data_IF_352375169831
#
_entry.id   IF_352375169831
#
_cell.length_a   1.000
_cell.length_b   1.000
_cell.length_c   1.000
_cell.angle_alpha   90.00
_cell.angle_beta   90.00
_cell.angle_gamma   90.00
#
_symmetry.space_group_name_H-M   'P 1'
#
loop_
_entity.id
_entity.type
_entity.pdbx_description
1 polymer ?
#
# COMPACT_ATOMS: atom_id res chain seq x y z
N UNK A 1 21.00 -22.73 6.34
CA UNK A 1 22.11 -21.46 6.03
C UNK A 1 21.38 -20.56 5.95
N UNK A 2 21.65 -19.30 6.48
CA UNK A 2 20.67 -18.34 5.91
C UNK A 2 21.69 -17.49 5.36
N UNK A 3 21.91 -17.26 3.88
CA UNK A 3 22.43 -16.28 3.08
C UNK A 3 22.65 -14.88 3.83
N UNK A 4 22.92 -14.33 4.35
CA UNK A 4 23.00 -12.50 4.76
C UNK A 4 23.99 -12.49 3.26
N UNK A 5 24.12 -11.49 2.89
CA UNK A 5 24.45 -10.55 1.64
C UNK A 5 24.12 -10.48 0.43
N UNK A 6 23.08 -10.09 0.33
CA UNK A 6 22.46 -9.68 -1.51
C UNK A 6 23.18 -8.90 -2.15
N UNK A 7 23.79 -8.59 -2.82
CA UNK A 7 24.76 -7.92 -3.91
C UNK A 7 24.41 -6.26 -3.45
N UNK A 8 25.36 -5.77 -2.91
CA UNK A 8 24.96 -3.92 -2.81
C UNK A 8 24.64 -3.69 -3.94
N UNK A 9 23.86 -4.04 -4.81
CA UNK A 9 22.91 -3.23 -5.95
C UNK A 9 22.44 -1.46 -5.03
N UNK A 10 22.81 -0.57 -5.64
CA UNK A 10 22.84 0.60 -5.14
C UNK A 10 21.50 1.32 -5.24
N UNK A 11 20.31 0.78 -6.05
CA UNK A 11 18.90 0.78 -6.36
C UNK A 11 18.00 0.30 -5.69
N UNK A 12 16.81 0.93 -5.37
CA UNK A 12 15.80 0.28 -4.86
C UNK A 12 14.34 1.17 -4.92
N UNK A 13 13.49 0.04 -5.08
CA UNK A 13 12.33 0.51 -5.56
C UNK A 13 11.20 -0.16 -4.15
N UNK A 14 10.74 1.01 -3.77
CA UNK A 14 9.60 0.43 -2.76
C UNK A 14 8.22 1.01 -3.36
N UNK A 15 6.90 -0.37 -3.76
CA UNK A 15 5.70 -0.17 -4.28
C UNK A 15 5.08 -0.22 -3.33
N UNK A 16 4.23 0.58 -3.18
CA UNK A 16 3.19 1.31 -2.48
C UNK A 16 1.47 0.94 -2.92
N UNK A 17 0.80 0.13 -2.64
CA UNK A 17 -0.05 -0.53 -3.30
C UNK A 17 -1.49 0.35 -2.63
N UNK A 18 -2.12 1.16 -3.95
CA UNK A 18 -3.60 1.84 -3.72
C UNK A 18 -4.68 1.02 -2.74
N UNK A 19 -5.44 1.57 -2.29
CA UNK A 19 -6.81 0.93 -1.80
C UNK A 19 -8.09 1.98 -1.76
N UNK A 20 -8.78 1.16 -2.48
CA UNK A 20 -10.38 2.20 -2.56
C UNK A 20 -10.28 3.52 -2.03
N UNK A 21 -10.59 4.68 -2.66
CA UNK A 21 -10.67 6.02 -2.11
C UNK A 21 -11.48 6.65 -3.02
N UNK A 22 -12.82 6.71 -2.54
CA UNK A 22 -13.99 7.81 -2.86
C UNK A 22 -13.57 9.45 -2.84
N UNK A 23 -13.58 9.72 -1.90
CA UNK A 23 -12.63 11.43 -1.70
C UNK A 23 -11.66 11.66 -2.36
N UNK A 24 -10.84 13.22 -2.21
CA UNK A 24 -10.02 13.95 -2.85
C UNK A 24 -8.58 13.83 -1.96
N UNK A 25 -8.79 13.15 -0.67
CA UNK A 25 -8.26 12.91 0.37
C UNK A 25 -7.48 11.58 0.53
N UNK A 26 -6.63 11.46 1.04
CA UNK A 26 -6.34 10.05 1.10
C UNK A 26 -6.89 9.47 1.99
N UNK A 27 -7.76 8.53 1.93
CA UNK A 27 -8.13 7.54 3.55
C UNK A 27 -7.00 6.92 4.35
N UNK A 28 -7.93 6.57 5.46
CA UNK A 28 -6.42 5.90 6.86
C UNK A 28 -5.57 4.68 6.10
N UNK A 29 -6.32 4.05 4.63
CA UNK A 29 -5.58 3.09 4.45
C UNK A 29 -4.14 3.08 3.86
N UNK A 30 -4.21 4.29 2.63
CA UNK A 30 -3.93 4.86 1.90
C UNK A 30 -2.14 5.58 2.92
N UNK A 31 -2.99 6.33 3.57
CA UNK A 31 -2.09 7.10 4.51
C UNK A 31 -1.31 6.15 5.45
N UNK A 32 -1.79 4.82 5.46
CA UNK A 32 -0.75 4.40 6.70
C UNK A 32 -0.08 3.33 5.60
N UNK A 33 -0.41 2.89 4.33
CA UNK A 33 0.54 2.19 3.16
C UNK A 33 2.08 3.64 2.77
N UNK A 34 1.17 4.31 2.72
CA UNK A 34 2.29 6.23 2.39
C UNK A 34 3.66 6.07 3.02
N UNK A 35 2.87 6.04 4.76
CA UNK A 35 3.94 6.14 5.96
C UNK A 35 4.65 5.20 5.79
N UNK A 36 4.01 3.73 5.54
CA UNK A 36 4.92 2.90 6.05
C UNK A 36 6.10 2.68 4.31
N UNK A 37 5.64 3.09 3.26
CA UNK A 37 6.03 3.20 2.09
C UNK A 37 7.82 3.85 2.27
N UNK A 38 7.55 5.23 2.73
CA UNK A 38 8.53 6.01 2.80
C UNK A 38 9.40 5.47 3.94
N UNK A 39 8.51 5.00 5.42
CA UNK A 39 9.83 4.55 6.23
C UNK A 39 10.70 3.56 5.63
N UNK A 40 10.10 2.53 5.00
CA UNK A 40 10.76 1.19 4.01
C UNK A 40 12.11 1.48 3.39
N UNK A 41 12.29 2.84 2.78
CA UNK A 41 13.44 2.97 2.01
C UNK A 41 14.82 3.68 2.86
N UNK A 42 15.75 2.84 1.79
CA UNK A 42 16.87 2.47 2.33
C UNK A 42 17.69 3.81 2.16
N UNK A 43 17.88 4.36 3.44
CA UNK A 43 18.90 6.03 3.08
C UNK A 43 19.96 6.40 2.45
N UNK A 44 20.87 4.93 2.50
CA UNK A 44 21.74 5.01 1.46
C UNK A 44 21.55 4.61 -0.04
N UNK A 45 20.70 3.89 -0.26
CA UNK A 45 20.34 4.20 -1.43
C UNK A 45 19.56 5.06 -2.52
N UNK A 46 19.76 4.89 -3.87
CA UNK A 46 18.67 5.37 -4.86
C UNK A 46 17.65 4.88 -4.69
N UNK A 47 16.93 5.55 -4.51
CA UNK A 47 15.32 4.81 -4.03
C UNK A 47 14.41 5.60 -4.52
N UNK A 48 13.53 4.64 -5.20
CA UNK A 48 12.20 5.34 -5.90
C UNK A 48 11.21 4.50 -5.36
N UNK A 49 9.92 5.59 -4.74
CA UNK A 49 8.59 5.56 -3.97
C UNK A 49 7.73 5.50 -5.37
N UNK A 50 7.51 3.96 -6.05
CA UNK A 50 6.44 4.14 -6.28
C UNK A 50 4.79 4.15 -6.08
N UNK A 51 3.99 4.77 -6.27
CA UNK A 51 3.00 4.30 -5.78
C UNK A 51 2.19 4.44 -6.87
N UNK A 52 1.21 2.46 -6.48
CA UNK A 52 0.16 1.86 -7.57
C UNK A 52 -0.91 2.07 -7.28
N UNK A 53 -2.17 2.53 -8.51
CA UNK A 53 -3.53 2.00 -8.36
C UNK A 53 -4.22 3.25 -8.74
N UNK A 54 -5.12 2.78 -10.18
CA UNK A 54 -6.23 3.81 -10.37
C UNK A 54 -7.30 4.51 -9.73
N UNK A 55 -8.34 4.84 -11.02
CA UNK A 55 -9.63 4.82 -10.41
C UNK A 55 -10.44 3.43 -9.85
N UNK A 56 -10.72 3.12 -8.73
CA UNK A 56 -11.17 2.50 -8.18
C UNK A 56 -12.71 2.23 -7.39
N UNK A 57 -12.68 3.49 -6.72
CA UNK A 57 -14.10 4.03 -6.27
C UNK A 57 -14.04 5.11 -6.05
N UNK A 58 -13.30 6.04 -6.83
CA UNK A 58 -13.62 7.53 -7.48
C UNK A 58 -12.78 8.28 -8.40
N UNK A 59 -12.77 9.38 -8.58
CA UNK A 59 -12.78 9.63 -10.16
C UNK A 59 -11.57 9.99 -10.13
N UNK A 60 -10.63 10.21 -8.70
CA UNK A 60 -9.33 10.87 -9.07
C UNK A 60 -8.33 9.16 -8.41
N UNK A 61 -7.34 8.68 -9.62
CA UNK A 61 -6.63 7.36 -9.32
C UNK A 61 -5.60 8.34 -7.73
N UNK A 62 -5.92 6.35 -7.58
CA UNK A 62 -4.76 6.23 -5.62
C UNK A 62 -3.40 6.78 -5.68
N UNK A 63 -3.17 6.13 -6.70
CA UNK A 63 -1.41 6.75 -6.59
C UNK A 63 -1.42 9.06 -6.82
N UNK A 64 -2.18 9.51 -7.41
CA UNK A 64 -2.13 11.02 -7.02
C UNK A 64 -2.68 11.36 -5.45
N UNK A 65 -3.70 10.65 -5.23
CA UNK A 65 -4.02 10.95 -3.95
C UNK A 65 -2.81 10.51 -2.92
N UNK A 66 -2.38 9.35 -3.17
CA UNK A 66 -1.10 9.20 -2.33
C UNK A 66 0.14 9.81 -2.45
N UNK A 67 0.07 10.50 -3.73
CA UNK A 67 1.25 11.56 -3.85
C UNK A 67 0.96 12.80 -3.08
N UNK A 68 -0.14 13.09 -3.12
CA UNK A 68 -0.76 14.62 -2.64
C UNK A 68 -0.27 14.46 -1.10
N UNK A 69 -0.72 12.94 -0.76
CA UNK A 69 -0.64 13.01 0.69
C UNK A 69 1.12 12.94 1.09
N UNK A 70 1.89 12.32 0.42
CA UNK A 70 3.16 12.25 0.50
C UNK A 70 3.41 13.92 0.27
N UNK A 71 3.72 14.53 -0.60
CA UNK A 71 4.20 15.76 -0.58
C UNK A 71 3.61 16.48 0.60
N UNK A 72 2.16 16.91 0.35
CA UNK A 72 1.45 17.89 1.07
C UNK A 72 1.10 17.82 2.40
N UNK A 73 1.57 16.70 2.99
CA UNK A 73 0.91 16.26 4.67
C UNK A 73 2.53 15.89 5.32
N UNK A 74 2.97 15.01 4.16
CA UNK A 74 4.53 14.52 4.85
C UNK A 74 5.70 15.03 4.82
N UNK A 75 5.65 16.03 3.77
CA UNK A 75 7.02 16.95 3.52
C UNK A 75 7.84 16.37 2.60
N UNK A 76 7.77 14.84 2.31
CA UNK A 76 8.52 13.73 1.66
C UNK A 76 8.96 14.51 0.18
N UNK A 77 10.36 14.91 0.16
CA UNK A 77 10.46 15.36 -1.45
C UNK A 77 11.83 14.29 -2.15
N UNK A 78 11.55 13.19 -1.95
CA UNK A 78 12.23 12.41 -2.84
C UNK A 78 11.91 11.92 -3.88
N UNK A 79 12.04 10.77 -4.77
CA UNK A 79 11.59 10.50 -5.85
C UNK A 79 10.65 9.82 -5.89
N UNK A 80 9.14 10.08 -6.32
CA UNK A 80 8.03 9.51 -6.60
C UNK A 80 8.04 9.71 -8.05
N UNK A 81 7.22 7.92 -8.40
CA UNK A 81 6.87 7.64 -9.36
C UNK A 81 5.57 6.76 -9.48
N UNK A 82 4.35 7.37 -10.54
CA UNK A 82 2.72 6.99 -9.89
C UNK A 82 2.91 6.06 -11.58
N UNK A 83 2.05 5.24 -10.97
CA UNK A 83 1.10 4.29 -11.69
C UNK A 83 -0.63 4.43 -11.48
N UNK A 84 -1.04 5.17 -12.44
CA UNK A 84 -2.43 6.08 -12.29
C UNK A 84 -3.54 4.57 -12.50
N UNK A 85 -3.46 3.67 -13.31
CA UNK A 85 -4.47 3.23 -14.40
C UNK A 85 -4.56 2.12 -13.97
N UNK A 86 -4.10 0.93 -12.85
CA UNK A 86 -4.25 -0.48 -12.52
C UNK A 86 -5.59 -0.34 -11.64
N UNK A 87 -6.51 -1.12 -11.90
CA UNK A 87 -8.20 -1.17 -11.26
C UNK A 87 -7.87 -2.52 -10.34
N UNK A 88 -6.65 -3.61 -10.12
CA UNK A 88 -6.94 -4.67 -9.51
C UNK A 88 -5.52 -4.72 -8.77
N UNK A 89 -5.08 -5.65 -7.83
CA UNK A 89 -4.38 -6.20 -7.63
C UNK A 89 -2.86 -6.84 -8.97
N UNK A 90 -3.58 -7.46 -9.50
CA UNK A 90 -2.94 -8.24 -10.68
C UNK A 90 -2.47 -6.90 -11.59
N UNK A 91 -2.88 -5.75 -12.11
CA UNK A 91 -2.63 -4.93 -12.82
C UNK A 91 -1.91 -4.22 -11.82
N UNK A 92 -1.72 -3.69 -10.80
CA UNK A 92 -0.69 -3.39 -10.21
C UNK A 92 0.65 -3.78 -10.35
N UNK A 93 0.75 -5.21 -9.78
CA UNK A 93 2.07 -5.71 -10.51
C UNK A 93 2.31 -5.65 -11.87
N UNK A 94 1.55 -6.17 -12.65
CA UNK A 94 1.71 -5.79 -14.17
C UNK A 94 2.52 -4.44 -14.49
N UNK A 95 1.65 -3.19 -14.41
CA UNK A 95 2.37 -2.07 -14.47
C UNK A 95 3.31 -1.32 -14.00
N UNK A 96 3.49 -2.50 -12.64
CA UNK A 96 5.00 -1.84 -11.76
C UNK A 96 6.08 -2.49 -12.02
N UNK A 97 5.78 -3.71 -12.80
CA UNK A 97 7.31 -4.43 -13.44
C UNK A 97 8.42 -3.21 -14.47
N UNK A 98 7.95 -2.62 -15.47
CA UNK A 98 8.58 -1.00 -15.84
C UNK A 98 9.32 -0.42 -14.94
N UNK A 99 8.58 0.10 -14.13
CA UNK A 99 8.99 1.17 -13.46
C UNK A 99 9.75 0.14 -12.14
N UNK A 100 10.10 -1.13 -11.77
CA UNK A 100 10.58 -1.29 -10.83
C UNK A 100 11.83 -2.06 -11.66
N UNK A 101 12.07 -2.94 -12.47
CA UNK A 101 12.48 -3.50 -13.32
C UNK A 101 14.33 -3.21 -13.14
N UNK A 102 14.82 -1.78 -13.21
CA UNK A 102 16.18 -1.35 -13.11
C UNK A 102 16.63 -1.53 -11.57
N UNK A 103 15.43 -1.73 -10.32
CA UNK A 103 15.83 -2.00 -9.15
C UNK A 103 16.46 -3.05 -8.76
N UNK A 104 18.14 -3.31 -8.01
CA UNK A 104 18.41 -4.26 -7.52
C UNK A 104 18.01 -4.55 -6.03
N UNK A 105 17.25 -4.04 -5.70
CA UNK A 105 16.08 -4.37 -3.97
C UNK A 105 14.82 -3.77 -4.37
N UNK A 106 14.14 -4.53 -4.42
CA UNK A 106 12.27 -4.71 -4.55
C UNK A 106 11.72 -4.47 -3.08
N UNK A 107 10.74 -3.86 -3.01
CA UNK A 107 9.70 -3.76 -1.46
C UNK A 107 8.36 -3.61 -2.26
N UNK A 108 7.18 -4.49 -1.78
CA UNK A 108 5.75 -4.01 -2.10
C UNK A 108 5.70 -4.02 -0.76
N UNK A 109 4.73 -2.97 -0.58
CA UNK A 109 4.12 -2.44 0.85
C UNK A 109 2.41 -2.44 0.49
N UNK A 110 1.59 -2.95 1.18
CA UNK A 110 0.16 -3.56 1.35
C UNK A 110 -0.06 -3.52 2.65
N UNK A 111 -1.37 -3.98 3.08
CA UNK A 111 -2.09 -4.70 3.70
C UNK A 111 -1.41 -6.16 3.89
N UNK A 112 -1.75 -6.87 5.05
CA UNK A 112 -0.94 -8.45 5.01
C UNK A 112 -1.59 -9.45 3.87
N UNK A 113 -3.29 -9.60 3.72
CA UNK A 113 -3.38 -10.57 2.68
C UNK A 113 -2.98 -9.75 1.78
N UNK A 114 -2.96 -8.48 1.28
CA UNK A 114 -2.97 -8.11 0.07
C UNK A 114 -1.12 -8.24 -0.40
N UNK A 115 -0.27 -7.91 0.75
CA UNK A 115 1.12 -8.39 0.24
C UNK A 115 1.44 -9.48 -0.15
N UNK A 116 1.16 -10.46 0.49
CA UNK A 116 1.64 -11.74 -0.01
C UNK A 116 0.61 -11.86 -1.67
N UNK A 117 -0.51 -12.00 -1.58
CA UNK A 117 -1.30 -11.69 -3.17
C UNK A 117 -0.23 -11.01 -3.97
N UNK A 118 0.26 -9.84 -3.77
CA UNK A 118 0.95 -9.24 -4.43
C UNK A 118 2.55 -9.48 -5.20
N UNK A 119 3.11 -10.09 -3.78
CA UNK A 119 4.69 -10.87 -4.15
C UNK A 119 4.37 -11.79 -4.73
N UNK A 120 3.29 -12.84 -4.74
CA UNK A 120 2.64 -13.95 -5.17
C UNK A 120 2.67 -13.53 -6.97
N UNK A 121 1.65 -13.00 -7.25
CA UNK A 121 1.52 -12.14 -8.66
C UNK A 121 2.89 -11.60 -8.99
N UNK A 122 3.79 -11.17 -8.68
CA UNK A 122 4.96 -11.01 -8.89
C UNK A 122 6.30 -12.07 -9.81
N UNK A 123 5.98 -13.49 -8.17
CA UNK A 123 6.35 -14.63 -8.99
C UNK A 123 6.26 -15.04 -10.25
N UNK A 124 4.41 -14.88 -10.36
CA UNK A 124 3.84 -15.31 -11.62
C UNK A 124 4.37 -14.69 -13.08
N UNK A 125 4.41 -13.34 -12.83
CA UNK A 125 4.55 -12.33 -13.78
C UNK A 125 6.19 -12.61 -14.45
N UNK A 126 6.61 -12.40 -13.17
CA UNK A 126 8.41 -12.20 -13.32
C UNK A 126 9.16 -12.64 -12.14
N UNK A 127 9.58 -13.77 -12.07
CA UNK A 127 10.03 -14.80 -11.71
C UNK A 127 11.80 -13.72 -10.79
N UNK A 128 12.67 -13.60 -12.31
CA UNK A 128 13.70 -12.75 -11.99
C UNK A 128 13.59 -11.42 -11.12
N UNK A 129 12.39 -10.61 -11.05
CA UNK A 129 12.15 -9.34 -10.24
C UNK A 129 11.66 -10.20 -8.38
N UNK A 130 11.16 -10.92 -8.72
CA UNK A 130 10.50 -11.60 -7.43
C UNK A 130 11.81 -12.28 -6.70
N UNK A 131 13.19 -12.61 -7.20
CA UNK A 131 14.43 -13.19 -6.54
C UNK A 131 14.69 -11.69 -5.98
N UNK A 132 14.86 -10.52 -6.37
CA UNK A 132 15.02 -9.44 -5.77
C UNK A 132 13.85 -8.74 -4.61
N UNK A 133 12.98 -9.63 -3.95
CA UNK A 133 12.44 -8.97 -3.21
C UNK A 133 12.33 -9.09 -1.64
N UNK A 134 12.76 -7.82 -1.37
CA UNK A 134 13.11 -8.06 0.41
C UNK A 134 12.02 -7.00 0.86
N UNK A 135 11.91 -7.85 2.52
CA UNK A 135 10.84 -7.54 3.26
C UNK A 135 10.85 -5.76 3.54
N UNK A 136 9.20 -5.56 3.25
CA UNK A 136 9.47 -3.76 3.62
C UNK A 136 9.33 -4.12 5.31
N UNK A 137 9.53 -2.52 5.78
CA UNK A 137 9.00 -2.36 7.02
C UNK A 137 7.47 -2.22 7.46
N UNK A 138 6.67 -2.71 6.57
CA UNK A 138 5.12 -3.12 7.52
C UNK A 138 4.80 -3.32 8.70
N UNK A 139 6.17 -4.01 9.31
CA UNK A 139 5.95 -4.83 10.51
C UNK A 139 5.73 -3.73 11.58
N UNK A 140 4.88 -3.02 12.13
CA UNK A 140 4.17 -2.53 13.51
C UNK A 140 2.89 -2.87 13.85
N UNK A 141 2.48 -4.28 14.24
CA UNK A 141 1.14 -5.16 14.03
C UNK A 141 0.23 -4.03 15.46
N UNK A 142 1.05 -3.27 16.01
CA UNK A 142 -0.16 -2.49 17.00
C UNK A 142 -1.15 -1.52 15.86
N UNK A 143 -0.82 -1.33 15.04
CA UNK A 143 -2.24 -0.37 14.26
C UNK A 143 -3.31 -1.17 13.73
N UNK A 144 -2.67 -2.75 13.94
CA UNK A 144 -4.15 -3.51 13.47
C UNK A 144 -4.65 -4.04 14.40
N UNK A 145 -4.33 -3.64 15.33
CA UNK A 145 -5.00 -3.88 16.56
C UNK A 145 -6.29 -2.61 16.96
N UNK A 146 -5.13 -1.63 16.44
CA UNK A 146 -6.27 -0.38 16.62
C UNK A 146 -7.72 -0.70 15.37
N UNK A 147 -7.25 -0.87 14.20
CA UNK A 147 -7.53 -0.68 13.34
C UNK A 147 -9.69 -1.61 13.27
N UNK A 148 -8.57 -2.86 14.28
CA UNK A 148 -9.96 -3.93 14.61
C UNK A 148 -11.42 -3.21 16.13
N UNK A 149 -10.26 -2.88 16.52
CA UNK A 149 -10.98 -2.47 18.00
C UNK A 149 -12.24 -1.24 17.05
N UNK A 150 -11.47 -0.21 16.38
CA UNK A 150 -12.36 0.75 15.68
C UNK A 150 -13.61 0.02 14.78
N UNK A 151 -13.64 -1.07 14.19
CA UNK A 151 -14.23 -1.71 13.24
C UNK A 151 -15.06 -2.12 14.28
N UNK A 152 -14.75 -3.18 15.65
CA UNK A 152 -15.35 -3.71 16.55
C UNK A 152 -16.41 -2.18 16.88
N UNK A 153 -16.17 -1.39 17.48
CA UNK A 153 -16.89 -0.21 17.85
C UNK A 153 -18.12 0.65 17.04
N UNK A 154 -17.62 0.50 15.47
CA UNK A 154 -18.99 1.08 14.30
C UNK A 154 -20.04 -0.10 14.51
N UNK A 155 -19.61 -1.54 14.39
CA UNK A 155 -20.53 -2.20 13.88
C UNK A 155 -21.35 -2.58 15.73
N UNK A 156 -20.76 -2.28 16.66
CA UNK A 156 -21.96 -2.14 18.19
C UNK A 156 -22.23 -0.97 17.81
N UNK A 157 -22.39 0.65 17.25
CA UNK A 157 -23.08 1.36 17.47
C UNK A 157 -23.98 1.15 16.01
N UNK A 158 -23.59 0.66 14.73
CA UNK A 158 -24.41 0.50 13.70
C UNK A 158 -25.71 -0.43 14.35
N UNK A 159 -25.54 -1.82 14.97
CA UNK A 159 -26.51 -2.72 16.06
C UNK A 159 -27.19 -2.17 16.83
N UNK A 160 -26.84 -1.19 17.75
CA UNK A 160 -27.67 -0.28 18.65
C UNK A 160 -28.47 0.70 18.14
N UNK A 161 -28.18 1.58 16.70
CA UNK A 161 -29.07 2.07 16.15
C UNK A 161 -30.08 1.15 15.95
N UNK A 162 -29.62 0.30 15.12
CA UNK A 162 -30.83 -0.83 13.97
C UNK A 162 -31.90 -1.52 15.43
N UNK A 163 -31.49 -1.48 16.84
CA UNK A 163 -32.09 -1.55 17.76
C UNK A 163 -33.27 -0.71 17.98
N UNK A 164 -33.01 0.81 18.17
CA UNK A 164 -33.54 1.92 18.49
C UNK A 164 -34.93 1.78 17.33
N UNK A 165 -34.53 1.76 15.96
CA UNK A 165 -34.83 2.08 14.94
C UNK A 165 -36.17 0.98 14.88
N UNK A 166 -35.60 -0.33 15.15
CA UNK A 166 -36.81 -1.27 15.36
C UNK A 166 -37.67 -1.29 16.65
N UNK A 167 -37.35 -0.59 17.59
CA UNK A 167 -38.28 -0.57 18.50
C UNK A 167 -38.87 0.47 18.77
N UNK A 168 -38.87 1.64 17.72
CA UNK A 168 -39.82 2.49 16.83
C UNK A 168 -40.80 1.79 16.15
N UNK A 169 -40.75 1.01 15.22
CA UNK A 169 -41.67 0.57 14.32
C UNK A 169 -42.40 -0.55 14.99
N UNK A 170 -42.34 -0.93 16.56
CA UNK A 170 -43.35 -1.63 17.10
C UNK A 170 -44.02 -1.19 17.73
N UNK A 171 -44.46 0.54 17.78
CA UNK A 171 -45.18 0.97 18.66
C UNK A 171 -46.62 1.62 17.73
#
# INVERSE_FOLDING_TARGET
>A
MLGTDAPAGNSEAVVVLGYGNRGERANYVNRYRVRAGIRSLNRTADSVLVLCGGTVEGDIAEAVIMERYARDELGYTGLIVQEPQSRSTWQNIENAIVLIEHADAIKIVSNSPHAEVAREYLWQQRPDLAERLVRADEHRFGEIILMKIGATLRALLFRLQQRRARQQRIQ
#
